data_IF_360921481013
#
_entry.id   IF_360921481013
#
_cell.length_a   1.000
_cell.length_b   1.000
_cell.length_c   1.000
_cell.angle_alpha   90.00
_cell.angle_beta   90.00
_cell.angle_gamma   90.00
#
_symmetry.space_group_name_H-M   'P 1'
#
loop_
_entity.id
_entity.type
_entity.pdbx_description
1 polymer ?
#
# COMPACT_ATOMS: atom_id res chain seq x y z
N UNK A 1 -6.07 17.20 14.00
CA UNK A 1 -6.70 16.24 13.37
C UNK A 1 -6.38 15.29 12.12
N UNK A 2 -5.15 15.80 11.39
CA UNK A 2 -4.75 15.44 10.40
C UNK A 2 -3.59 13.80 10.74
N UNK A 3 -3.20 13.93 11.97
CA UNK A 3 -2.14 13.32 12.31
C UNK A 3 -2.99 12.06 13.09
N UNK A 4 -4.09 12.38 13.58
CA UNK A 4 -4.83 11.08 14.19
C UNK A 4 -5.30 10.34 12.98
N UNK A 5 -5.43 10.99 11.99
CA UNK A 5 -5.99 10.47 10.69
C UNK A 5 -5.13 9.37 10.12
N UNK A 6 -4.17 10.14 10.13
CA UNK A 6 -3.09 9.19 9.16
C UNK A 6 -2.52 7.78 10.18
N UNK A 7 -2.46 8.39 11.50
CA UNK A 7 -2.24 6.72 12.71
C UNK A 7 -3.69 5.98 12.35
N UNK A 8 -4.63 6.47 12.41
CA UNK A 8 -5.84 5.23 11.96
C UNK A 8 -5.82 4.63 10.54
N UNK A 9 -4.95 5.43 9.67
CA UNK A 9 -4.78 4.72 8.42
C UNK A 9 -3.94 3.63 8.21
N UNK A 10 -2.73 4.45 9.00
CA UNK A 10 -1.10 3.37 9.10
C UNK A 10 -2.26 2.14 9.84
N UNK A 11 -2.84 1.93 11.08
CA UNK A 11 -3.19 1.12 11.72
C UNK A 11 -4.13 -0.03 11.12
N UNK A 12 -5.37 0.39 10.06
CA UNK A 12 -5.41 -0.59 9.12
C UNK A 12 -5.23 -0.76 7.98
N UNK A 13 -4.22 -0.21 7.66
CA UNK A 13 -2.87 -0.71 6.91
C UNK A 13 -2.08 -1.81 7.57
N UNK A 14 -1.86 -1.46 8.65
CA UNK A 14 -1.33 -2.91 9.67
C UNK A 14 -1.76 -4.30 9.79
N UNK A 15 -3.32 -4.03 10.14
CA UNK A 15 -4.34 -5.03 10.35
C UNK A 15 -4.39 -5.88 8.99
N UNK A 16 -4.84 -5.23 8.12
CA UNK A 16 -4.71 -5.58 6.52
C UNK A 16 -3.57 -6.49 6.18
N UNK A 17 -2.23 -5.83 6.46
CA UNK A 17 -1.09 -6.46 5.56
C UNK A 17 -0.75 -7.77 7.27
N UNK A 18 -0.98 -7.62 8.33
CA UNK A 18 -1.38 -8.67 9.56
C UNK A 18 -1.74 -9.61 9.14
N UNK A 19 -3.28 -9.43 8.51
CA UNK A 19 -4.11 -10.56 8.47
C UNK A 19 -3.78 -11.62 7.09
N UNK A 20 -3.25 -10.51 5.92
CA UNK A 20 -2.41 -11.51 4.86
C UNK A 20 -1.44 -12.27 5.41
N UNK A 21 -0.65 -12.34 6.42
CA UNK A 21 0.55 -13.36 6.65
C UNK A 21 0.10 -13.92 7.90
N UNK A 22 -0.96 -13.83 8.57
CA UNK A 22 -1.43 -14.46 9.62
C UNK A 22 -2.00 -15.89 8.92
N UNK A 23 -2.45 -16.50 7.84
CA UNK A 23 -3.15 -17.21 7.26
C UNK A 23 -3.98 -16.86 5.84
N UNK A 24 -3.54 -18.34 5.29
CA UNK A 24 -4.21 -17.95 3.19
C UNK A 24 -5.34 -18.35 3.45
N UNK A 25 -5.85 -18.86 4.53
CA UNK A 25 -7.58 -19.34 4.42
C UNK A 25 -8.40 -17.74 3.93
N UNK A 26 -8.15 -16.55 4.77
CA UNK A 26 -8.93 -15.56 4.95
C UNK A 26 -8.35 -14.91 3.59
N UNK A 27 -7.59 -15.33 3.09
CA UNK A 27 -6.69 -14.11 1.58
C UNK A 27 -7.43 -15.29 0.26
N UNK A 28 -8.09 -16.31 0.72
CA UNK A 28 -8.46 -16.86 -0.25
C UNK A 28 -9.59 -16.81 -0.72
N UNK A 29 -10.97 -16.77 0.35
CA UNK A 29 -12.27 -15.79 0.75
C UNK A 29 -12.57 -15.45 -1.06
N UNK A 30 -13.10 -15.92 -1.00
CA UNK A 30 -13.74 -14.71 -2.40
C UNK A 30 -14.97 -14.01 -1.75
N UNK A 31 -14.45 -12.66 -2.27
CA UNK A 31 -15.77 -11.63 -2.85
C UNK A 31 -16.57 -11.87 -3.37
N UNK A 32 -18.01 -11.05 -3.92
CA UNK A 32 -18.47 -10.77 -4.99
C UNK A 32 -18.44 -10.81 -5.97
N UNK A 33 -18.02 -11.46 -6.91
CA UNK A 33 -17.45 -11.28 -8.36
C UNK A 33 -15.96 -12.01 -8.24
N UNK A 34 -16.10 -12.76 -7.37
CA UNK A 34 -14.67 -13.32 -7.62
C UNK A 34 -13.31 -13.41 -7.29
N UNK A 35 -13.33 -11.80 -6.60
CA UNK A 35 -11.75 -11.27 -6.16
C UNK A 35 -11.88 -11.75 -4.85
N UNK A 36 -10.47 -12.51 -4.65
CA UNK A 36 -9.84 -12.81 -3.60
C UNK A 36 -9.74 -11.83 -2.43
N UNK A 37 -10.30 -11.89 -1.36
CA UNK A 37 -10.04 -10.71 -0.06
C UNK A 37 -8.61 -10.71 0.09
N UNK A 38 -7.84 -11.80 0.01
CA UNK A 38 -6.28 -11.01 -0.05
C UNK A 38 -6.05 -9.76 -0.89
N UNK A 39 -6.69 -10.06 -2.16
CA UNK A 39 -5.91 -8.63 -3.21
C UNK A 39 -6.32 -7.51 -2.66
N UNK A 40 -7.62 -7.54 -1.75
CA UNK A 40 -8.24 -6.16 -1.33
C UNK A 40 -7.73 -6.00 -0.32
N UNK A 41 -7.29 -6.91 0.61
CA UNK A 41 -6.56 -6.49 1.97
C UNK A 41 -4.93 -5.58 1.94
N UNK A 42 -4.36 -6.46 0.23
CA UNK A 42 -3.37 -5.47 -0.11
C UNK A 42 -3.26 -4.26 -0.64
N UNK A 43 -4.23 -4.06 -1.18
CA UNK A 43 -4.47 -2.77 -2.17
C UNK A 43 -4.77 -1.76 -0.76
N UNK A 44 -5.53 -2.70 0.60
CA UNK A 44 -6.15 -1.71 1.43
C UNK A 44 -4.27 -1.23 1.93
N UNK A 45 -3.20 -1.99 2.55
CA UNK A 45 -1.99 -1.98 3.10
C UNK A 45 -1.68 -0.94 2.53
N UNK A 46 -1.19 -1.08 1.10
CA UNK A 46 -0.39 -0.14 -0.03
C UNK A 46 -1.08 1.17 0.21
N UNK A 47 -2.07 1.11 -0.42
CA UNK A 47 -2.72 2.92 0.11
C UNK A 47 -3.03 3.02 1.47
N UNK A 48 -2.94 2.48 2.46
CA UNK A 48 -2.45 2.83 3.36
C UNK A 48 -1.42 3.20 3.81
N UNK A 49 -0.42 2.55 3.59
CA UNK A 49 1.07 2.80 4.13
C UNK A 49 1.55 4.35 3.06
N UNK A 50 0.90 4.11 1.80
CA UNK A 50 1.50 5.53 1.28
C UNK A 50 0.31 6.74 1.35
N UNK A 51 -0.84 6.43 1.48
CA UNK A 51 -1.78 7.63 2.16
C UNK A 51 -1.41 7.87 3.61
N UNK A 52 -1.13 7.38 4.58
CA UNK A 52 0.07 7.57 6.18
C UNK A 52 0.93 8.45 5.43
N UNK A 53 2.03 8.02 4.80
CA UNK A 53 3.56 8.83 4.59
C UNK A 53 2.75 10.21 4.34
N UNK A 54 1.93 10.22 3.21
CA UNK A 54 1.54 11.31 2.37
C UNK A 54 0.87 12.46 3.73
N UNK A 55 0.06 11.74 4.52
CA UNK A 55 -0.42 12.61 5.29
C UNK A 55 0.86 12.97 6.52
N UNK A 56 1.51 12.25 6.95
CA UNK A 56 2.60 12.78 7.57
C UNK A 56 3.45 13.62 7.32
N UNK A 57 3.69 13.44 5.97
CA UNK A 57 4.73 14.57 5.27
C UNK A 57 3.90 16.07 5.47
N UNK A 58 5.16 17.11 5.62
CA UNK A 58 4.84 18.49 5.24
C UNK A 58 4.58 19.07 4.21
N UNK A 59 3.70 19.64 3.71
CA UNK A 59 3.38 20.42 2.33
C UNK A 59 4.72 20.47 1.63
N UNK A 60 4.32 20.63 0.61
CA UNK A 60 5.52 21.24 -0.26
C UNK A 60 6.96 20.21 -0.04
N UNK A 61 6.84 19.27 0.76
CA UNK A 61 8.05 18.30 0.74
C UNK A 61 8.19 17.40 -0.17
N UNK A 62 9.57 16.96 -0.81
CA UNK A 62 9.69 15.91 -1.56
C UNK A 62 9.15 14.67 -0.67
N UNK A 63 9.56 14.48 0.24
CA UNK A 63 8.74 13.44 0.91
C UNK A 63 7.17 13.08 0.71
N UNK A 64 6.68 14.67 0.70
CA UNK A 64 4.76 14.70 -0.03
C UNK A 64 4.62 14.32 -1.28
N UNK A 65 5.85 14.53 -2.30
CA UNK A 65 5.75 14.23 -3.39
C UNK A 65 6.03 12.78 -3.83
N UNK A 66 6.99 11.89 -3.54
CA UNK A 66 7.24 10.62 -3.11
C UNK A 66 6.20 9.91 -2.89
N UNK A 67 5.54 9.95 -1.76
CA UNK A 67 4.34 9.69 -1.17
C UNK A 67 3.00 9.77 -1.66
N UNK A 68 3.17 10.82 -3.03
CA UNK A 68 2.05 11.34 -3.59
C UNK A 68 2.44 10.09 -4.76
N UNK A 69 2.97 10.20 -5.35
CA UNK A 69 3.29 8.86 -6.42
C UNK A 69 3.32 7.41 -5.81
N UNK A 70 3.92 7.13 -4.67
CA UNK A 70 3.71 5.85 -4.29
C UNK A 70 2.26 5.66 -3.89
N UNK A 71 1.35 6.50 -3.36
CA UNK A 71 0.18 6.46 -3.51
C UNK A 71 -0.74 6.02 -4.80
N UNK A 72 -0.58 7.19 -5.98
CA UNK A 72 -1.11 6.84 -7.28
C UNK A 72 -0.72 5.45 -7.66
N UNK A 73 0.55 4.62 -7.55
CA UNK A 73 1.25 3.36 -8.24
C UNK A 73 -0.03 2.65 -7.26
N UNK A 74 0.12 2.81 -5.96
CA UNK A 74 -0.55 1.87 -4.67
C UNK A 74 -2.20 1.61 -5.27
N UNK A 75 -2.95 3.10 -5.65
CA UNK A 75 -4.50 2.47 -6.13
C UNK A 75 -4.36 2.42 -7.68
N UNK A 76 -3.38 2.61 -8.18
CA UNK A 76 -3.53 1.80 -9.66
C UNK A 76 -3.26 -0.14 -9.49
N UNK A 77 -2.70 -0.21 -8.61
CA UNK A 77 -2.04 -1.35 -8.41
C UNK A 77 -3.63 -2.15 -8.48
N UNK A 78 -4.31 -2.71 -7.96
CA UNK A 78 -5.47 -3.96 -8.28
C UNK A 78 -5.80 -3.76 -9.50
N UNK A 79 -6.73 -2.52 -10.38
CA UNK A 79 -6.99 -1.96 -11.33
C UNK A 79 -6.03 -2.78 -12.77
N UNK A 80 -4.76 -2.32 -12.80
CA UNK A 80 -3.52 -2.97 -13.08
C UNK A 80 -3.42 -4.14 -13.11
N UNK A 81 -3.64 -4.83 -12.24
CA UNK A 81 -3.48 -6.10 -11.61
C UNK A 81 -4.33 -7.17 -13.03
N UNK A 82 -6.20 -6.53 -12.67
CA UNK A 82 -6.84 -7.09 -13.51
C UNK A 82 -6.97 -6.93 -14.63
N UNK A 83 -6.77 -5.43 -15.29
CA UNK A 83 -6.58 -5.91 -16.69
C UNK A 83 -5.64 -6.29 -17.33
N UNK A 84 -4.51 -6.72 -16.78
CA UNK A 84 -3.37 -7.81 -16.79
C UNK A 84 -3.67 -9.18 -16.88
N UNK A 85 -4.54 -9.19 -16.15
CA UNK A 85 -5.05 -11.10 -15.54
C UNK A 85 -6.34 -10.86 -16.77
N UNK A 86 -6.88 -10.26 -17.05
CA UNK A 86 -8.31 -10.48 -17.48
C UNK A 86 -8.81 -10.47 -16.88
N UNK A 87 -9.14 -11.14 -15.83
CA UNK A 87 -9.83 -11.45 -14.93
C UNK A 87 -9.93 -10.71 -13.37
N UNK A 88 -10.95 -11.07 -12.39
CA UNK A 88 -10.82 -10.44 -11.01
C UNK A 88 -10.11 -11.35 -10.09
N UNK A 89 -9.91 -12.92 -10.36
CA UNK A 89 -9.16 -13.71 -9.29
C UNK A 89 -7.60 -13.41 -9.74
N UNK A 90 -7.09 -12.29 -10.51
CA UNK A 90 -5.70 -12.49 -10.51
C UNK A 90 -4.99 -13.46 -11.27
N UNK A 91 -5.62 -14.37 -11.80
CA UNK A 91 -4.90 -15.49 -12.67
C UNK A 91 -3.74 -15.28 -13.60
N UNK A 92 -2.37 -15.25 -12.97
CA UNK A 92 -1.54 -15.01 -14.07
C UNK A 92 -0.29 -15.72 -13.56
N UNK A 93 -0.09 -16.01 -15.08
CA UNK A 93 0.92 -17.21 -15.20
C UNK A 93 1.92 -16.74 -16.90
N UNK A 94 2.99 -17.34 -16.73
CA UNK A 94 3.92 -17.06 -17.78
C UNK A 94 4.56 -15.67 -17.41
N UNK A 95 4.96 -14.82 -18.67
CA UNK A 95 5.76 -13.77 -19.03
C UNK A 95 4.20 -12.42 -18.17
N UNK A 96 3.35 -12.79 -18.21
CA UNK A 96 2.22 -11.82 -17.23
C UNK A 96 2.57 -11.53 -16.18
N UNK A 97 2.83 -13.17 -15.46
CA UNK A 97 2.72 -13.31 -14.03
C UNK A 97 4.29 -12.76 -13.75
N UNK A 98 5.32 -12.77 -14.38
CA UNK A 98 6.82 -11.94 -14.27
C UNK A 98 6.90 -10.52 -13.75
N UNK A 99 5.86 -10.28 -14.76
CA UNK A 99 5.88 -8.72 -15.33
C UNK A 99 4.49 -7.97 -13.75
N UNK A 100 3.94 -8.80 -13.87
CA UNK A 100 3.17 -8.16 -12.30
C UNK A 100 3.94 -8.53 -11.14
N UNK A 101 4.74 -9.74 -10.66
CA UNK A 101 5.59 -9.90 -9.79
C UNK A 101 6.70 -8.58 -9.21
N UNK A 102 7.08 -8.45 -10.74
CA UNK A 102 8.23 -7.17 -10.78
C UNK A 102 7.73 -5.88 -10.41
N UNK A 103 6.23 -5.25 -10.79
CA UNK A 103 5.16 -4.46 -10.60
C UNK A 103 4.99 -4.59 -9.25
N UNK A 104 4.74 -5.68 -8.76
CA UNK A 104 3.98 -5.56 -7.38
C UNK A 104 5.21 -5.23 -6.14
N UNK A 105 6.27 -5.84 -6.70
CA UNK A 105 7.71 -5.71 -5.46
C UNK A 105 7.76 -3.78 -5.13
N UNK A 106 7.95 -3.47 -6.84
CA UNK A 106 8.03 -1.56 -6.98
C UNK A 106 7.08 -1.35 -5.98
N UNK A 107 6.26 -1.82 -6.30
CA UNK A 107 5.01 -0.78 -5.43
C UNK A 107 4.82 -0.77 -4.00
N UNK A 108 5.04 -2.06 -3.72
CA UNK A 108 5.47 -2.56 -1.86
C UNK A 108 6.31 -1.87 -1.60
N UNK A 109 7.39 -2.06 -2.20
CA UNK A 109 8.87 -1.31 -1.70
C UNK A 109 8.48 0.52 -1.84
N UNK A 110 8.28 1.03 -2.86
CA UNK A 110 7.74 2.71 -2.83
C UNK A 110 7.02 2.63 -1.69
N UNK A 111 6.08 1.65 -1.35
CA UNK A 111 5.02 2.44 0.07
C UNK A 111 5.56 2.64 0.97
N UNK A 112 6.64 1.12 1.34
CA UNK A 112 7.52 1.03 2.72
C UNK A 112 8.31 1.85 2.24
N UNK A 113 9.36 2.69 1.58
CA UNK A 113 10.18 3.75 1.57
C UNK A 113 9.20 4.85 2.00
N UNK A 114 8.33 5.23 0.95
CA UNK A 114 7.55 6.27 1.12
C UNK A 114 7.08 6.76 3.22
N UNK A 115 6.59 5.31 3.53
CA UNK A 115 6.54 5.33 4.98
C UNK A 115 7.30 5.42 6.11
N UNK A 116 8.39 4.61 5.31
CA UNK A 116 10.07 4.52 6.78
C UNK A 116 10.59 6.43 6.46
N UNK A 117 10.26 7.10 4.96
CA UNK A 117 10.93 8.24 4.94
C UNK A 117 10.13 9.41 5.76
N UNK A 118 8.54 9.32 5.91
CA UNK A 118 7.86 9.87 6.77
C UNK A 118 7.80 9.82 8.04
N UNK A 119 8.51 8.56 8.47
CA UNK A 119 8.38 8.32 9.66
C UNK A 119 9.76 8.71 10.52
N UNK A 120 10.54 8.64 9.63
CA UNK A 120 12.46 9.09 9.72
C UNK A 120 12.21 11.24 9.91
N UNK A 121 11.33 11.38 9.26
CA UNK A 121 11.32 12.84 9.16
C UNK A 121 10.39 13.29 10.30
N UNK A 122 9.25 12.35 10.98
CA UNK A 122 9.05 12.82 11.59
C UNK A 122 9.61 12.68 13.44
N UNK A 123 10.29 11.44 13.40
CA UNK A 123 11.34 11.33 14.58
C UNK A 123 12.27 12.42 14.64
N UNK A 124 12.85 13.12 12.94
CA UNK A 124 13.92 14.14 13.50
C UNK A 124 13.57 15.45 13.73
N UNK A 125 12.00 15.74 13.77
CA UNK A 125 11.18 17.26 13.97
C UNK A 125 11.33 16.81 15.43
N UNK A 126 10.78 16.14 16.00
CA UNK A 126 10.49 16.08 17.46
C UNK A 126 12.15 15.98 18.27
N UNK A 127 12.92 16.04 17.54
CA UNK A 127 14.96 16.34 18.61
C UNK A 127 14.99 17.59 18.07
N UNK A 128 14.33 18.71 17.09
CA UNK A 128 14.53 19.76 17.01
C UNK A 128 13.35 21.17 17.20
N UNK A 129 12.50 20.74 18.16
CA UNK A 129 12.31 21.52 19.04
C UNK A 129 13.12 21.60 20.51
N UNK A 130 13.31 23.42 20.66
CA UNK A 130 14.30 23.02 22.09
C UNK A 130 12.81 23.50 23.39
#
# INVERSE_FOLDING_TARGET
MRTLFAWLVLLLAGLSAGALVSGPDLAEQRLPGGLPLGNVLMAIALCGFSGGAFLLSPTGSARRRFAAVALAASALWLPASALLAGNLALNLSGARGTVWLAGSVVVIVAALAALGWALAGCAAGRFRRP
#
